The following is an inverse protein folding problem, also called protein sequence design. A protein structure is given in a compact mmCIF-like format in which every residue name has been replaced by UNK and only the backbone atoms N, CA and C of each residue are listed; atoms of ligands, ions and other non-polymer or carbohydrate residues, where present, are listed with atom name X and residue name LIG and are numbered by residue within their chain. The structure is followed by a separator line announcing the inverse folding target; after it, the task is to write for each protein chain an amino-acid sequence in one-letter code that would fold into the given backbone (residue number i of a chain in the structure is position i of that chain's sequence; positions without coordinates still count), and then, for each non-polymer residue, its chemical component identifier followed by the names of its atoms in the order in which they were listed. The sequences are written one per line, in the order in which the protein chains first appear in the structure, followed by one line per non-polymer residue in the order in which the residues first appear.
data_IF_631790337537
#
_entry.id   IF_631790337537
#
_cell.length_a   1.000
_cell.length_b   1.000
_cell.length_c   1.000
_cell.angle_alpha   90.00
_cell.angle_beta   90.00
_cell.angle_gamma   90.00
#
_symmetry.space_group_name_H-M   'P 1'
#
loop_
_entity.id
_entity.type
_entity.pdbx_description
1 polymer ?
#
# COMPACT_ATOMS: atom_id res chain seq x y z
N UNK A 1 -17.73 -11.47 10.04
CA UNK A 1 -17.30 -12.49 9.57
C UNK A 1 -15.52 -12.65 10.57
N UNK A 2 -14.91 -13.77 10.04
CA UNK A 2 -13.43 -14.36 10.89
C UNK A 2 -12.75 -13.44 10.29
N UNK A 3 -11.90 -12.45 11.21
CA UNK A 3 -10.89 -11.45 10.35
C UNK A 3 -9.91 -11.99 9.60
N UNK A 4 -9.13 -13.14 10.52
CA UNK A 4 -8.47 -14.38 9.44
C UNK A 4 -8.76 -14.11 7.89
N UNK A 5 -10.39 -14.85 8.04
CA UNK A 5 -10.26 -15.01 6.59
C UNK A 5 -10.95 -13.87 5.93
N UNK A 6 -11.00 -12.87 6.13
CA UNK A 6 -11.04 -11.29 5.94
C UNK A 6 -9.89 -10.95 5.38
N UNK A 7 -8.91 -11.36 5.22
CA UNK A 7 -7.37 -10.85 5.78
C UNK A 7 -7.02 -12.04 4.26
N UNK A 8 -7.42 -13.23 4.64
CA UNK A 8 -7.38 -14.16 3.37
C UNK A 8 -7.52 -13.94 2.19
N UNK A 9 -9.40 -13.42 2.63
CA UNK A 9 -10.03 -13.10 1.09
C UNK A 9 -9.28 -12.11 0.82
N UNK A 10 -8.91 -10.79 1.04
CA UNK A 10 -8.37 -9.67 0.59
C UNK A 10 -6.92 -10.35 -0.34
N UNK A 11 -5.59 -11.07 0.43
CA UNK A 11 -5.00 -11.62 0.21
C UNK A 11 -5.09 -12.04 -1.27
N UNK A 12 -6.02 -12.90 -1.46
CA UNK A 12 -6.65 -13.96 -2.21
C UNK A 12 -6.34 -13.00 -3.52
N UNK A 13 -7.81 -12.23 -3.12
CA UNK A 13 -8.08 -11.26 -4.04
C UNK A 13 -7.05 -10.53 -4.92
N UNK A 14 -5.87 -9.74 -4.33
CA UNK A 14 -5.06 -8.98 -4.58
C UNK A 14 -3.60 -10.31 -5.28
N UNK A 15 -3.69 -11.59 -4.72
CA UNK A 15 -2.71 -12.32 -5.93
C UNK A 15 -3.63 -13.05 -7.25
N UNK A 16 -5.28 -12.66 -6.95
CA UNK A 16 -5.37 -13.18 -8.53
C UNK A 16 -5.69 -12.03 -9.00
N UNK A 17 -5.95 -11.05 -8.67
CA UNK A 17 -6.30 -9.71 -9.78
C UNK A 17 -4.52 -9.22 -10.20
N UNK A 18 -3.25 -10.11 -9.27
CA UNK A 18 -1.78 -10.09 -10.05
C UNK A 18 -1.58 -10.81 -11.24
N UNK A 19 -2.26 -11.82 -10.87
CA UNK A 19 -2.02 -13.18 -11.74
C UNK A 19 -2.78 -13.02 -13.20
N UNK A 20 -4.07 -11.96 -13.09
CA UNK A 20 -4.52 -11.69 -13.90
C UNK A 20 -4.05 -10.97 -14.78
N UNK A 21 -3.30 -9.78 -14.03
CA UNK A 21 -2.97 -9.00 -14.52
C UNK A 21 -1.61 -9.43 -15.71
N UNK A 22 -0.55 -10.26 -14.76
CA UNK A 22 0.77 -10.58 -15.48
C UNK A 22 0.35 -11.45 -16.83
N UNK A 23 -0.87 -11.98 -16.58
CA UNK A 23 -1.52 -13.72 -17.73
C UNK A 23 -1.86 -12.37 -18.76
N UNK A 24 -2.72 -11.79 -18.89
CA UNK A 24 -2.71 -10.22 -19.73
C UNK A 24 -1.95 -9.44 -20.76
N UNK A 25 -1.36 -9.30 -19.73
CA UNK A 25 0.34 -8.43 -20.10
C UNK A 25 1.19 -9.44 -21.30
N UNK A 26 1.16 -10.71 -20.33
CA UNK A 26 1.98 -11.80 -21.55
C UNK A 26 1.34 -12.18 -22.12
N UNK A 27 0.06 -12.50 -22.49
CA UNK A 27 -1.23 -12.30 -23.69
C UNK A 27 -1.25 -11.44 -25.11
N UNK A 28 -1.08 -10.05 -24.16
CA UNK A 28 -1.11 -9.10 -24.91
C UNK A 28 -0.07 -9.15 -25.89
N UNK A 29 1.16 -8.95 -25.22
CA UNK A 29 2.88 -9.32 -25.66
C UNK A 29 2.67 -10.19 -27.08
N UNK A 30 2.34 -11.32 -26.47
CA UNK A 30 2.20 -12.30 -27.18
C UNK A 30 1.54 -11.89 -28.85
N UNK A 31 -0.07 -11.19 -28.76
CA UNK A 31 -0.83 -10.91 -29.80
C UNK A 31 -0.27 -10.15 -30.90
N UNK A 32 0.68 -9.56 -30.03
CA UNK A 32 1.65 -8.47 -31.13
C UNK A 32 2.76 -9.02 -32.00
N UNK A 33 2.76 -10.29 -31.84
CA UNK A 33 4.43 -11.40 -32.22
C UNK A 33 4.05 -11.50 -33.67
N UNK A 34 2.79 -12.70 -34.00
CA UNK A 34 2.59 -13.42 -35.13
C UNK A 34 2.09 -13.11 -36.43
N UNK A 35 1.37 -11.99 -36.15
CA UNK A 35 0.37 -11.58 -37.21
C UNK A 35 0.87 -10.42 -38.34
N UNK A 36 2.50 -9.77 -37.26
CA UNK A 36 2.88 -9.07 -38.55
C UNK A 36 4.29 -9.45 -38.87
N UNK A 37 4.97 -10.73 -38.10
CA UNK A 37 6.33 -11.45 -38.02
C UNK A 37 6.32 -12.40 -39.79
N UNK A 38 4.25 -12.76 -39.48
CA UNK A 38 4.44 -13.58 -41.02
C UNK A 38 4.61 -12.47 -42.06
N UNK A 39 2.89 -11.56 -42.27
CA UNK A 39 3.09 -10.37 -43.24
C UNK A 39 4.56 -9.83 -43.92
N UNK A 40 5.00 -9.50 -42.69
CA UNK A 40 6.57 -8.73 -43.00
C UNK A 40 7.60 -9.48 -43.76
N UNK A 41 7.57 -11.00 -43.57
CA UNK A 41 8.41 -12.15 -43.91
C UNK A 41 7.79 -12.11 -45.62
N UNK A 42 6.55 -12.78 -45.64
CA UNK A 42 6.13 -12.86 -47.13
C UNK A 42 6.26 -12.03 -48.06
N UNK A 43 5.80 -10.33 -47.48
CA UNK A 43 5.97 -9.31 -48.60
C UNK A 43 8.10 -9.32 -48.62
N UNK A 44 8.54 -9.11 -47.60
CA UNK A 44 9.94 -9.12 -47.96
C UNK A 44 10.40 -10.24 -48.64
N UNK A 45 9.78 -11.09 -49.13
CA UNK A 45 10.24 -11.91 -50.17
C UNK A 45 9.70 -11.47 -51.55
N UNK A 46 8.76 -11.40 -51.08
CA UNK A 46 8.12 -10.81 -52.43
C UNK A 46 8.54 -9.48 -53.58
N UNK A 47 9.24 -8.34 -52.07
CA UNK A 47 10.01 -7.35 -52.59
C UNK A 47 11.67 -7.61 -53.36
N UNK A 48 12.14 -8.51 -52.20
CA UNK A 48 13.35 -8.89 -52.67
C UNK A 48 13.13 -9.87 -54.66
N UNK A 49 12.20 -10.43 -54.42
CA UNK A 49 11.74 -11.46 -55.64
C UNK A 49 11.64 -10.77 -57.06
N UNK A 50 10.49 -9.23 -56.98
CA UNK A 50 10.29 -7.96 -57.72
C UNK A 50 11.93 -7.37 -58.03
N UNK A 51 12.76 -7.41 -56.86
CA UNK A 51 13.94 -6.60 -57.02
C UNK A 51 15.11 -7.23 -57.94
N UNK A 52 14.77 -8.78 -57.50
CA UNK A 52 15.91 -9.64 -58.71
C UNK A 52 15.87 -9.41 -59.80
N UNK A 53 14.41 -9.65 -60.80
CA UNK A 53 13.66 -9.73 -61.90
C UNK A 53 13.87 -8.22 -62.45
N UNK A 54 13.87 -6.78 -61.74
CA UNK A 54 14.59 -5.74 -62.05
C UNK A 54 16.24 -5.33 -62.69
N UNK A 55 16.57 -6.33 -61.68
CA UNK A 55 18.04 -6.12 -61.54
C UNK A 55 18.47 -7.00 -62.42
N UNK A 56 18.03 -8.29 -62.86
CA UNK A 56 18.13 -9.05 -64.38
C UNK A 56 18.36 -8.16 -65.24
N UNK A 57 16.78 -7.23 -65.47
CA UNK A 57 16.22 -6.54 -66.17
C UNK A 57 17.20 -5.47 -67.03
N UNK A 58 18.26 -5.34 -66.07
CA UNK A 58 19.17 -3.96 -66.12
C UNK A 58 20.69 -4.58 -66.99
N UNK A 59 20.56 -5.84 -67.05
CA UNK A 59 21.76 -6.30 -67.57
C UNK A 59 22.19 -6.32 -69.31
N UNK A 60 22.73 -5.93 -69.62
CA UNK A 60 22.80 -5.66 -71.32
C UNK A 60 22.75 -6.79 -72.31
N UNK A 61 23.14 -7.46 -71.84
CA UNK A 61 23.37 -9.36 -72.28
C UNK A 61 22.60 -10.49 -71.39
N UNK A 62 21.93 -11.15 -71.58
CA UNK A 62 21.58 -11.85 -70.46
C UNK A 62 21.56 -13.36 -70.88
N UNK A 63 22.52 -13.81 -70.12
CA UNK A 63 23.14 -15.27 -70.59
C UNK A 63 21.58 -16.37 -69.47
N UNK A 64 22.42 -17.52 -69.79
CA UNK A 64 21.25 -18.53 -69.47
C UNK A 64 21.42 -18.91 -67.69
N UNK A 65 22.76 -18.37 -66.94
CA UNK A 65 22.51 -18.03 -65.70
C UNK A 65 21.31 -17.13 -65.08
N UNK A 66 21.35 -15.56 -65.97
CA UNK A 66 20.94 -14.56 -65.60
C UNK A 66 19.01 -14.66 -65.76
N UNK A 67 19.31 -15.75 -66.90
CA UNK A 67 17.36 -16.40 -67.29
C UNK A 67 16.86 -17.21 -66.05
N UNK A 68 18.20 -18.17 -66.00
CA UNK A 68 17.59 -18.91 -64.82
C UNK A 68 17.30 -18.34 -63.72
N UNK A 69 17.64 -17.08 -62.71
CA UNK A 69 17.97 -16.27 -61.91
C UNK A 69 15.99 -15.75 -61.84
N UNK A 70 15.93 -15.14 -62.90
CA UNK A 70 14.49 -14.64 -63.62
C UNK A 70 13.95 -15.95 -62.98
N UNK A 71 13.68 -16.23 -63.11
CA UNK A 71 12.68 -17.81 -63.32
C UNK A 71 12.49 -17.91 -61.81
N UNK A 72 13.75 -18.53 -61.72
CA UNK A 72 13.58 -19.03 -59.76
C UNK A 72 12.79 -17.55 -59.01
N UNK A 73 13.06 -16.02 -59.22
CA UNK A 73 13.07 -15.36 -58.70
C UNK A 73 11.17 -15.25 -59.28
N UNK A 74 10.59 -15.21 -60.48
CA UNK A 74 9.35 -15.43 -60.56
C UNK A 74 8.35 -16.62 -59.92
N UNK A 75 8.85 -17.49 -59.70
CA UNK A 75 8.44 -18.39 -59.42
C UNK A 75 8.19 -18.61 -57.78
N UNK A 76 9.31 -17.54 -56.74
CA UNK A 76 9.20 -17.02 -55.82
C UNK A 76 8.33 -16.14 -55.54
N UNK A 77 8.10 -15.42 -56.18
CA UNK A 77 7.08 -14.52 -56.42
C UNK A 77 5.94 -14.90 -56.46
N UNK A 78 5.38 -15.56 -57.29
CA UNK A 78 4.34 -16.23 -57.57
C UNK A 78 3.68 -17.52 -56.52
N UNK A 79 5.05 -18.06 -55.93
CA UNK A 79 4.51 -18.76 -54.43
C UNK A 79 4.31 -18.19 -53.25
N UNK A 80 3.79 -16.89 -53.40
CA UNK A 80 4.02 -15.98 -52.46
C UNK A 80 3.00 -14.44 -52.75
N UNK A 81 2.03 -15.09 -53.16
CA UNK A 81 0.59 -14.07 -53.57
C UNK A 81 -0.43 -14.03 -52.16
N UNK A 82 0.04 -12.56 -52.28
CA UNK A 82 -0.70 -11.88 -50.60
C UNK A 82 -1.58 -11.19 -51.09
N UNK A 83 -1.79 -10.37 -52.24
CA UNK A 83 -2.90 -9.57 -52.59
C UNK A 83 -3.39 -10.23 -53.54
N UNK A 84 -5.03 -9.62 -54.15
CA UNK A 84 -6.32 -10.17 -55.29
C UNK A 84 -5.71 -9.60 -56.50
N UNK A 85 -4.72 -8.29 -56.55
CA UNK A 85 -4.38 -8.10 -57.99
C UNK A 85 -3.16 -8.44 -58.33
N UNK A 86 -2.43 -9.23 -57.57
CA UNK A 86 -1.48 -9.78 -57.73
C UNK A 86 -1.39 -10.86 -59.15
N UNK A 87 -1.79 -12.03 -59.05
CA UNK A 87 -2.08 -12.77 -60.03
C UNK A 87 -1.77 -12.40 -61.50
N UNK A 88 -2.71 -11.38 -61.55
CA UNK A 88 -2.88 -10.73 -63.07
C UNK A 88 -1.55 -10.17 -63.66
N UNK A 89 -0.91 -9.06 -62.53
CA UNK A 89 0.33 -9.07 -62.70
C UNK A 89 1.14 -10.13 -63.02
N UNK A 90 1.56 -10.70 -62.57
CA UNK A 90 2.52 -12.61 -62.15
C UNK A 90 2.36 -12.70 -63.97
N UNK A 91 0.76 -12.97 -64.31
CA UNK A 91 0.61 -13.81 -65.37
C UNK A 91 1.12 -13.29 -66.37
N UNK A 92 0.86 -11.69 -66.49
CA UNK A 92 1.16 -10.51 -67.64
C UNK A 92 3.21 -10.78 -67.39
N UNK A 93 3.51 -10.90 -66.68
CA UNK A 93 5.01 -11.03 -66.56
C UNK A 93 5.48 -11.84 -67.13
N UNK A 94 4.67 -13.52 -67.03
CA UNK A 94 5.13 -14.50 -67.00
C UNK A 94 4.84 -14.64 -68.93
N UNK A 95 3.90 -13.86 -69.48
CA UNK A 95 3.95 -14.30 -70.50
C UNK A 95 4.76 -13.29 -71.52
N UNK A 96 5.20 -12.24 -70.58
CA UNK A 96 6.64 -11.48 -71.79
C UNK A 96 7.56 -11.94 -71.36
N UNK A 97 8.07 -12.58 -70.29
CA UNK A 97 9.34 -12.88 -69.68
C UNK A 97 10.16 -13.08 -70.75
N UNK A 98 10.15 -14.10 -71.24
CA UNK A 98 10.94 -14.80 -72.56
C UNK A 98 10.96 -14.07 -73.49
N UNK A 99 10.63 -12.80 -74.10
CA UNK A 99 10.20 -11.99 -74.64
C UNK A 99 11.42 -10.66 -74.65
N UNK A 100 11.03 -10.40 -73.55
CA UNK A 100 11.79 -9.20 -72.42
C UNK A 100 13.34 -10.09 -72.24
N UNK A 101 13.90 -10.98 -71.74
CA UNK A 101 14.76 -11.87 -71.54
C UNK A 101 15.62 -11.97 -72.60
N UNK A 102 14.82 -11.97 -74.09
CA UNK A 102 15.82 -12.50 -75.37
C UNK A 102 16.24 -10.90 -75.83
N UNK A 103 15.35 -10.01 -75.18
CA UNK A 103 16.07 -8.36 -75.29
C UNK A 103 15.17 -7.56 -76.10
N UNK A 104 13.95 -7.85 -76.13
CA UNK A 104 12.71 -7.47 -76.91
C UNK A 104 12.72 -5.81 -76.24
N UNK A 105 12.96 -5.02 -76.78
CA UNK A 105 12.58 -3.67 -76.03
C UNK A 105 11.41 -3.27 -75.45
N UNK A 106 10.38 -3.46 -76.25
CA UNK A 106 8.58 -3.70 -76.04
C UNK A 106 7.96 -4.59 -75.02
N UNK A 107 8.74 -5.74 -75.02
CA UNK A 107 8.61 -6.52 -74.21
C UNK A 107 9.20 -6.26 -72.74
N UNK A 108 10.24 -5.85 -72.55
CA UNK A 108 11.34 -5.48 -71.59
C UNK A 108 10.78 -4.17 -70.79
N UNK A 109 10.08 -2.94 -71.43
CA UNK A 109 9.53 -2.06 -70.79
C UNK A 109 8.11 -2.99 -70.17
N UNK A 110 6.80 -3.50 -70.90
CA UNK A 110 6.04 -4.14 -70.45
C UNK A 110 6.23 -4.85 -69.04
N UNK A 111 7.35 -5.74 -69.22
CA UNK A 111 7.68 -6.22 -67.46
C UNK A 111 8.05 -5.31 -66.39
N UNK A 112 8.75 -4.62 -66.98
CA UNK A 112 9.50 -3.33 -65.74
C UNK A 112 7.73 -2.87 -65.25
N UNK A 113 7.47 -2.22 -66.64
CA UNK A 113 6.20 -1.47 -65.54
C UNK A 113 4.91 -2.52 -64.64
N UNK A 114 4.75 -3.93 -65.07
CA UNK A 114 4.48 -4.82 -64.43
C UNK A 114 4.84 -5.17 -63.15
N UNK A 115 6.41 -4.81 -63.20
CA UNK A 115 7.06 -5.43 -61.87
C UNK A 115 6.83 -4.24 -60.62
N UNK A 116 7.31 -2.80 -61.63
CA UNK A 116 6.58 -1.64 -60.51
C UNK A 116 5.82 -1.46 -60.01
N UNK A 117 4.72 -1.99 -61.07
CA UNK A 117 3.09 -1.99 -60.47
C UNK A 117 2.88 -3.11 -59.51
N UNK A 118 3.44 -4.02 -59.14
CA UNK A 118 3.47 -5.22 -58.35
C UNK A 118 4.55 -4.61 -56.93
N UNK A 119 5.64 -4.53 -57.10
CA UNK A 119 5.84 -3.63 -56.09
C UNK A 119 5.57 -2.43 -55.46
N UNK A 120 4.29 -1.83 -56.46
CA UNK A 120 3.67 -0.66 -55.20
C UNK A 120 2.75 -1.27 -54.49
N UNK A 121 2.01 -2.32 -54.95
CA UNK A 121 0.83 -3.21 -54.70
C UNK A 121 1.88 -3.62 -52.76
N UNK A 122 2.38 -4.10 -53.31
CA UNK A 122 3.32 -4.68 -52.04
C UNK A 122 3.68 -3.66 -51.18
N UNK A 123 4.19 -2.61 -51.76
CA UNK A 123 4.60 -1.94 -50.76
C UNK A 123 3.12 -1.28 -50.00
N UNK A 124 1.80 -0.82 -50.59
CA UNK A 124 1.19 -0.66 -50.24
C UNK A 124 0.56 -1.36 -49.20
N UNK A 125 0.29 -2.97 -49.44
CA UNK A 125 0.05 -3.84 -48.35
C UNK A 125 1.10 -3.70 -47.01
N UNK A 126 2.40 -3.93 -47.06
CA UNK A 126 3.18 -3.44 -46.14
C UNK A 126 2.85 -2.29 -45.23
N UNK A 127 2.42 -1.24 -46.14
CA UNK A 127 2.11 -0.17 -45.17
C UNK A 127 0.52 0.00 -44.05
N UNK A 128 -0.03 -0.69 -44.94
CA UNK A 128 -1.52 -1.08 -44.32
C UNK A 128 -1.44 -1.95 -42.80
N UNK A 129 -0.47 -2.68 -43.22
CA UNK A 129 -0.49 -4.04 -42.39
C UNK A 129 0.45 -3.21 -40.87
N UNK A 130 1.48 -2.37 -41.10
CA UNK A 130 1.99 -1.54 -40.23
C UNK A 130 1.07 -0.79 -39.88
N UNK A 131 0.24 -0.02 -40.37
CA UNK A 131 -0.56 0.66 -39.49
C UNK A 131 -1.69 0.17 -38.72
N UNK A 132 -2.42 -1.22 -39.32
CA UNK A 132 -3.00 -1.98 -38.48
C UNK A 132 -2.23 -2.42 -37.38
N UNK A 133 -1.05 -2.98 -36.93
CA UNK A 133 -0.26 -3.55 -36.24
C UNK A 133 -0.05 -2.21 -35.32
N UNK A 134 -0.01 -0.84 -35.47
CA UNK A 134 0.38 0.06 -34.49
C UNK A 134 -1.00 0.41 -33.69
N UNK A 135 -1.92 0.63 -34.34
CA UNK A 135 -3.39 0.46 -34.43
C UNK A 135 -3.50 -0.83 -32.88
N UNK A 136 -3.59 -1.62 -33.33
CA UNK A 136 -3.70 -3.20 -32.12
C UNK A 136 -2.37 -2.86 -31.20
N UNK A 137 -1.36 -2.42 -31.12
CA UNK A 137 -0.62 -1.88 -30.32
C UNK A 137 -1.07 -0.40 -29.67
N UNK A 138 -1.67 0.30 -29.66
CA UNK A 138 -2.17 1.48 -28.80
C UNK A 138 -3.15 0.63 -28.24
N UNK A 139 -3.94 -0.28 -28.53
CA UNK A 139 -5.51 -0.56 -27.92
C UNK A 139 -4.54 -1.51 -26.52
N UNK A 140 -3.45 -2.37 -26.96
CA UNK A 140 -2.87 -2.96 -26.15
C UNK A 140 -2.25 -2.42 -24.82
N UNK A 141 -1.84 -1.16 -24.95
CA UNK A 141 -1.24 0.10 -24.51
C UNK A 141 -2.51 0.32 -22.79
N UNK A 142 -3.20 1.02 -23.53
CA UNK A 142 -4.54 1.08 -22.80
C UNK A 142 -4.73 0.23 -22.20
N UNK A 143 -5.01 -0.88 -22.84
CA UNK A 143 -5.68 -2.27 -21.82
C UNK A 143 -4.68 -2.30 -20.45
N UNK A 144 -3.13 -2.41 -20.56
CA UNK A 144 -2.52 -2.57 -19.55
C UNK A 144 -2.68 -1.27 -18.86
N UNK A 145 -2.70 -0.11 -19.12
CA UNK A 145 -2.79 0.87 -18.46
C UNK A 145 -4.09 0.60 -17.45
N UNK A 146 -4.93 0.38 -17.97
CA UNK A 146 -5.98 0.32 -17.44
C UNK A 146 -6.16 -0.91 -15.94
N UNK A 147 -5.72 -1.58 -16.60
CA UNK A 147 -5.80 -3.06 -16.35
C UNK A 147 -4.57 -3.06 -14.38
N UNK A 148 -3.32 -1.86 -14.99
CA UNK A 148 -2.68 -1.76 -13.81
C UNK A 148 -3.05 -0.31 -12.89
N UNK A 149 -4.10 0.24 -13.48
CA UNK A 149 -4.80 1.14 -12.37
C UNK A 149 -5.59 0.70 -11.66
N UNK A 150 -6.52 -0.49 -12.29
CA UNK A 150 -7.68 -1.49 -10.91
C UNK A 150 -6.90 -2.15 -10.23
N UNK A 151 -5.40 -2.47 -10.39
CA UNK A 151 -4.80 -3.38 -9.34
C UNK A 151 -4.08 -2.50 -8.77
N UNK A 152 -3.80 -1.17 -8.94
CA UNK A 152 -3.23 -0.70 -7.78
C UNK A 152 -4.31 0.28 -7.03
N UNK A 153 -5.60 0.60 -7.46
CA UNK A 153 -6.87 0.71 -6.59
C UNK A 153 -6.75 -0.43 -5.67
N UNK A 154 -7.50 -1.71 -6.09
CA UNK A 154 -7.75 -2.57 -5.47
C UNK A 154 -6.54 -2.88 -4.08
N UNK A 155 -5.46 -2.21 -4.36
CA UNK A 155 -4.17 -2.93 -3.88
C UNK A 155 -4.24 -1.45 -2.50
N UNK A 156 -4.89 0.05 -3.03
CA UNK A 156 -4.90 0.95 -1.94
C UNK A 156 -6.04 0.81 -1.34
N UNK A 157 -7.49 -0.16 -1.50
CA UNK A 157 -8.37 -0.02 -1.08
C UNK A 157 -8.28 -1.19 -0.11
N UNK A 158 -7.44 -2.26 -0.36
CA UNK A 158 -7.23 -3.57 0.73
C UNK A 158 -6.09 -3.16 2.06
N UNK A 159 -5.15 -1.82 1.52
CA UNK A 159 -4.29 -1.06 2.47
C UNK A 159 -5.10 -0.31 3.62
N UNK A 160 -6.24 0.24 3.10
CA UNK A 160 -7.01 1.50 3.74
C UNK A 160 -7.99 0.32 4.70
N UNK A 161 -8.45 -0.76 4.21
CA UNK A 161 -9.68 -1.52 5.05
C UNK A 161 -8.90 -2.31 5.83
N UNK A 162 -7.15 -2.61 5.81
CA UNK A 162 -6.79 -3.10 6.76
C UNK A 162 -6.06 -2.54 8.01
N UNK A 163 -5.96 -0.96 7.17
CA UNK A 163 -5.79 0.39 8.37
C UNK A 163 -6.84 0.40 9.26
N UNK A 164 -8.34 0.18 8.69
CA UNK A 164 -9.85 0.34 9.83
C UNK A 164 -9.90 -0.42 10.46
N UNK A 165 -9.70 -1.91 9.91
CA UNK A 165 -9.92 -2.92 10.55
C UNK A 165 -9.50 -3.68 11.52
N UNK A 166 -7.68 -3.68 11.59
CA UNK A 166 -6.91 -4.04 12.23
C UNK A 166 -6.11 -3.37 13.04
N UNK A 167 -5.40 -2.23 12.30
CA UNK A 167 -4.73 -1.58 12.67
C UNK A 167 -5.22 -0.23 13.61
N UNK A 168 -6.59 0.16 13.50
CA UNK A 168 -7.06 1.12 14.88
C UNK A 168 -7.62 -0.01 15.64
N UNK A 169 -8.33 -0.87 15.79
CA UNK A 169 -8.54 -1.91 16.97
C UNK A 169 -7.63 -2.29 17.59
N UNK A 170 -6.33 -2.80 17.45
CA UNK A 170 -5.12 -2.97 18.00
C UNK A 170 -4.81 -1.58 18.76
N UNK A 171 -4.43 -0.30 18.15
CA UNK A 171 -4.14 0.82 18.37
C UNK A 171 -4.87 1.01 19.86
N UNK A 172 -6.28 1.15 19.77
CA UNK A 172 -7.23 1.09 20.87
C UNK A 172 -7.01 0.22 22.18
N UNK A 173 -6.74 -0.85 22.06
CA UNK A 173 -6.40 -1.99 22.58
C UNK A 173 -5.25 -1.36 23.74
N UNK A 174 -3.81 -1.10 22.63
CA UNK A 174 -2.95 -0.55 23.67
C UNK A 174 -2.96 1.11 24.08
N UNK A 175 -3.96 1.48 23.83
CA UNK A 175 -4.19 2.77 24.20
C UNK A 175 -4.63 2.53 25.23
N UNK A 176 -5.91 1.78 25.40
CA UNK A 176 -6.48 1.77 27.05
C UNK A 176 -6.07 0.86 28.14
N UNK A 177 -5.25 -0.30 27.42
CA UNK A 177 -4.14 -1.12 28.59
C UNK A 177 -3.38 0.18 29.12
N UNK A 178 -3.04 1.17 28.32
CA UNK A 178 -1.38 2.10 28.40
C UNK A 178 -2.27 3.16 29.42
N UNK A 179 -3.94 3.60 29.17
CA UNK A 179 -4.19 4.73 30.30
C UNK A 179 -4.84 4.00 31.57
N UNK A 180 -5.05 2.84 31.69
CA UNK A 180 -5.41 2.03 33.01
C UNK A 180 -4.38 1.67 33.84
N UNK A 181 -2.99 1.59 33.02
CA UNK A 181 -1.87 1.34 33.73
C UNK A 181 -1.45 3.00 34.61
N UNK A 182 -1.44 4.38 33.80
CA UNK A 182 -1.62 4.99 34.23
C UNK A 182 -2.61 5.93 35.49
N UNK A 183 -4.04 4.92 35.37
CA UNK A 183 -4.19 5.62 36.71
C UNK A 183 -5.92 5.87 36.11
N UNK A 184 -6.38 5.71 34.91
CA UNK A 184 -7.48 5.96 34.31
C UNK A 184 -8.20 5.01 34.33
N UNK A 185 -8.47 4.46 35.24
CA UNK A 185 -9.52 3.21 35.55
C UNK A 185 -11.00 3.50 34.92
N UNK A 186 -11.41 4.09 34.06
CA UNK A 186 -12.33 4.37 33.62
C UNK A 186 -12.95 4.27 32.32
N UNK A 187 -11.46 4.53 31.69
CA UNK A 187 -11.02 4.24 30.26
C UNK A 187 -11.36 2.92 29.52
N UNK A 188 -12.72 3.06 28.56
CA UNK A 188 -13.35 1.59 27.86
C UNK A 188 -12.76 1.91 26.58
N UNK A 189 -12.70 0.59 25.90
CA UNK A 189 -12.54 0.54 24.35
C UNK A 189 -14.05 1.42 23.59
N UNK A 190 -13.31 1.85 22.29
CA UNK A 190 -14.80 2.08 21.41
C UNK A 190 -15.44 0.77 20.75
N UNK A 191 -16.80 1.38 21.12
CA UNK A 191 -17.33 0.17 19.83
C UNK A 191 -17.21 -0.08 18.39
N UNK A 192 -16.62 -0.84 18.37
CA UNK A 192 -16.28 -1.46 16.65
C UNK A 192 -16.97 -2.11 15.81
N UNK A 193 -16.99 -2.24 14.70
CA UNK A 193 -18.19 -3.47 13.79
C UNK A 193 -17.98 -4.51 14.62
N UNK A 194 -19.06 -5.37 14.58
CA UNK A 194 -18.68 -6.87 14.58
C UNK A 194 -18.04 -7.39 14.60
N UNK A 195 -16.75 -7.80 14.61
CA UNK A 195 -15.43 -8.80 14.47
C UNK A 195 -15.25 -9.18 15.57
N UNK A 196 -14.37 -10.70 15.00
CA UNK A 196 -13.26 -11.24 16.49
C UNK A 196 -12.72 -10.46 17.15
N UNK A 197 -11.92 -9.20 16.87
CA UNK A 197 -11.00 -8.27 17.37
C UNK A 197 -11.94 -7.09 18.42
N UNK A 198 -13.93 -6.92 17.87
CA UNK A 198 -14.32 -6.42 18.85
C UNK A 198 -15.13 -7.44 19.71
N UNK A 199 -14.99 -9.30 19.76
CA UNK A 199 -15.30 -9.54 20.86
C UNK A 199 -13.75 -9.37 22.05
N UNK A 200 -12.71 -9.42 21.21
CA UNK A 200 -11.84 -9.72 22.29
C UNK A 200 -11.37 -8.25 22.94
N UNK A 201 -12.22 -6.93 22.19
CA UNK A 201 -12.10 -5.79 22.95
C UNK A 201 -13.17 -5.72 23.89
N UNK A 202 -14.43 -6.39 23.90
CA UNK A 202 -15.62 -6.17 24.85
C UNK A 202 -14.86 -7.03 26.39
N UNK A 203 -14.35 -8.53 25.98
CA UNK A 203 -13.68 -9.38 26.95
C UNK A 203 -12.44 -8.96 27.03
N UNK A 204 -11.62 -7.56 27.21
CA UNK A 204 -10.68 -6.63 27.84
C UNK A 204 -11.25 -5.69 28.92
N UNK A 205 -12.21 -4.91 28.11
CA UNK A 205 -13.24 -4.08 28.98
C UNK A 205 -13.72 -4.92 30.14
N UNK A 206 -14.32 -5.66 30.09
CA UNK A 206 -15.03 -6.83 30.98
C UNK A 206 -13.73 -7.36 32.08
N UNK A 207 -12.54 -7.60 31.99
CA UNK A 207 -11.62 -7.95 32.70
C UNK A 207 -10.90 -6.48 33.36
N UNK A 208 -11.28 -5.28 32.63
CA UNK A 208 -10.93 -4.26 33.44
C UNK A 208 -11.37 -3.60 34.30
N UNK A 209 -12.81 -3.57 33.89
CA UNK A 209 -13.83 -3.72 35.06
C UNK A 209 -13.92 -4.52 36.56
N UNK A 210 -13.32 -5.92 36.00
CA UNK A 210 -12.84 -6.69 37.32
C UNK A 210 -12.16 -6.58 37.89
N UNK A 211 -10.54 -5.82 37.47
CA UNK A 211 -9.95 -5.51 38.30
C UNK A 211 -10.17 -4.12 38.94
N UNK A 212 -10.75 -3.06 38.17
CA UNK A 212 -11.28 -1.78 39.03
C UNK A 212 -12.02 -2.53 40.34
N UNK A 213 -13.31 -2.97 40.68
CA UNK A 213 -13.91 -3.87 41.33
C UNK A 213 -12.66 -4.83 42.49
N UNK A 214 -11.88 -5.33 41.92
CA UNK A 214 -11.05 -5.99 42.86
C UNK A 214 -10.05 -5.39 43.26
N UNK A 215 -9.91 -3.77 42.98
CA UNK A 215 -8.97 -2.84 43.98
C UNK A 215 -9.82 -2.29 44.99
N UNK A 216 -9.21 -2.40 45.98
CA UNK A 216 -9.70 -2.13 47.32
C UNK A 216 -10.37 -0.25 47.28
N UNK A 217 -11.46 0.02 47.48
CA UNK A 217 -11.94 0.97 47.40
C UNK A 217 -11.04 2.18 48.00
N UNK A 218 -10.55 3.44 47.17
CA UNK A 218 -9.93 4.20 47.75
C UNK A 218 -10.80 4.73 49.02
N UNK A 219 -9.67 4.52 49.89
CA UNK A 219 -10.67 5.05 51.50
C UNK A 219 -10.51 6.30 51.16
N UNK A 220 -11.74 6.99 51.28
CA UNK A 220 -12.28 8.49 51.41
C UNK A 220 -11.33 8.82 52.34
N UNK A 221 -10.57 9.54 52.26
CA UNK A 221 -9.73 10.65 52.70
C UNK A 221 -10.73 12.21 53.20
N UNK A 222 -11.77 11.54 54.26
CA UNK A 222 -12.96 12.70 54.31
C UNK A 222 -11.70 13.58 54.75
N UNK A 223 -11.75 14.90 54.13
CA UNK A 223 -11.05 15.75 55.06
C UNK A 223 -11.78 16.81 55.92
N UNK A 224 -12.91 16.03 55.82
CA UNK A 224 -14.06 17.06 56.89
C UNK A 224 -13.68 16.98 58.29
N UNK A 225 -12.96 15.71 59.16
CA UNK A 225 -12.27 15.38 60.51
C UNK A 225 -11.12 15.97 60.58
N UNK A 226 -10.50 16.54 59.41
CA UNK A 226 -8.65 17.21 59.15
C UNK A 226 -9.53 18.54 59.69
N UNK A 227 -10.39 19.22 58.98
CA UNK A 227 -10.61 20.36 58.97
C UNK A 227 -11.38 20.83 60.44
N UNK A 228 -12.28 19.88 60.63
CA UNK A 228 -12.81 19.84 62.36
C UNK A 228 -12.10 20.47 63.18
N UNK A 229 -10.89 19.23 62.95
CA UNK A 229 -9.88 19.05 64.34
C UNK A 229 -8.90 20.35 64.10
N UNK A 230 -8.52 20.57 62.76
CA UNK A 230 -7.47 22.08 62.81
C UNK A 230 -8.26 23.24 63.39
N UNK A 231 -9.74 23.82 63.04
CA UNK A 231 -10.76 24.56 63.92
C UNK A 231 -11.12 24.21 65.17
N UNK A 232 -10.67 23.12 65.66
CA UNK A 232 -10.74 22.94 67.39
C UNK A 232 -9.58 23.71 67.74
N UNK A 233 -8.15 22.94 67.31
CA UNK A 233 -7.11 23.50 67.93
C UNK A 233 -6.78 24.56 67.65
N UNK A 234 -7.12 25.48 66.68
CA UNK A 234 -7.40 27.13 66.87
C UNK A 234 -8.17 28.12 67.63
N UNK A 235 -8.98 27.42 68.57
CA UNK A 235 -10.17 27.66 69.33
C UNK A 235 -9.63 27.54 70.74
N UNK A 236 -8.44 26.96 70.79
CA UNK A 236 -7.96 26.49 72.08
C UNK A 236 -6.85 27.47 72.67
N UNK A 237 -7.69 28.07 73.59
CA UNK A 237 -6.40 29.39 74.62
C UNK A 237 -5.25 29.14 74.25
N UNK A 238 -4.46 27.96 74.53
CA UNK A 238 -2.89 27.72 74.49
C UNK A 238 -2.79 26.88 73.36
N UNK A 239 -1.17 27.68 72.68
CA UNK A 239 -0.95 26.82 71.61
C UNK A 239 -1.02 25.35 71.83
N UNK A 240 -1.56 24.82 70.16
CA UNK A 240 -1.57 22.91 70.88
C UNK A 240 -1.16 22.34 69.36
N UNK A 241 -0.55 21.01 69.41
CA UNK A 241 0.26 20.85 68.40
C UNK A 241 -0.27 19.36 69.08
N UNK A 242 -0.70 17.97 67.89
CA UNK A 242 -0.91 17.21 67.95
C UNK A 242 0.26 16.01 67.18
N UNK A 243 0.89 15.28 67.86
CA UNK A 243 1.75 14.31 67.66
C UNK A 243 1.11 13.02 67.18
N UNK A 244 1.94 12.57 66.30
CA UNK A 244 1.81 10.90 65.50
C UNK A 244 2.26 9.66 66.54
N UNK A 245 2.14 8.67 66.05
CA UNK A 245 2.83 7.72 66.66
C UNK A 245 4.59 7.74 66.52
N UNK A 246 4.63 7.98 65.72
CA UNK A 246 6.12 8.10 64.91
C UNK A 246 6.88 10.05 65.89
N UNK A 247 6.10 10.38 66.20
CA UNK A 247 6.44 11.82 66.93
C UNK A 247 6.10 12.82 65.62
N UNK A 248 5.73 13.10 64.44
CA UNK A 248 5.34 13.96 63.62
C UNK A 248 4.54 14.77 63.79
N UNK A 249 4.47 15.86 63.18
CA UNK A 249 2.79 16.71 63.88
C UNK A 249 1.99 16.78 62.86
N UNK A 250 1.02 16.16 63.32
CA UNK A 250 0.22 15.71 62.53
C UNK A 250 -0.82 16.73 62.27
N UNK A 251 -1.40 17.81 63.14
CA UNK A 251 -2.05 19.19 63.03
C UNK A 251 -1.90 20.27 64.60
N UNK A 252 -1.81 21.38 63.88
CA UNK A 252 -1.19 22.31 64.88
C UNK A 252 -2.21 23.49 64.81
N UNK A 253 -2.16 24.38 65.96
CA UNK A 253 -2.95 25.38 65.73
C UNK A 253 -2.48 26.32 65.65
N UNK A 254 -2.63 27.55 64.79
CA UNK A 254 -2.11 28.89 64.33
C UNK A 254 -1.12 29.18 64.98
N UNK A 255 -1.48 29.69 66.29
CA UNK A 255 -0.61 30.33 67.25
C UNK A 255 0.40 29.38 67.90
N UNK A 256 0.60 28.30 67.43
CA UNK A 256 1.54 26.79 67.52
C UNK A 256 2.26 27.06 66.58
N UNK A 257 2.22 27.32 65.28
CA UNK A 257 2.71 27.54 64.42
C UNK A 257 3.06 28.71 64.57
N UNK A 258 2.80 29.49 64.46
CA UNK A 258 3.25 31.15 64.79
C UNK A 258 4.48 31.06 66.13
N UNK A 259 4.67 30.13 66.84
CA UNK A 259 5.97 29.97 67.97
C UNK A 259 6.35 29.28 67.25
N UNK A 260 6.36 27.90 66.62
CA UNK A 260 7.44 27.16 65.78
C UNK A 260 8.46 27.85 64.72
N UNK A 261 8.12 28.90 64.36
CA UNK A 261 9.26 29.62 63.15
C UNK A 261 10.66 29.74 64.06
N UNK A 262 11.80 28.81 63.34
CA UNK A 262 12.81 29.23 63.57
C UNK A 262 14.23 28.34 64.65
N UNK A 263 13.85 27.19 65.60
CA UNK A 263 14.36 26.57 65.96
C UNK A 263 13.51 24.61 66.06
N UNK A 264 13.19 24.76 65.21
CA UNK A 264 12.09 23.12 65.20
C UNK A 264 12.62 21.56 65.25
N UNK A 265 13.70 21.88 65.06
CA UNK A 265 14.14 19.75 65.63
C UNK A 265 14.27 19.91 66.92
N UNK A 266 14.81 20.94 67.65
CA UNK A 266 15.40 20.56 69.31
C UNK A 266 13.83 20.78 69.98
N UNK A 267 13.01 21.51 69.79
CA UNK A 267 11.39 21.24 70.29
C UNK A 267 10.81 20.11 69.85
N UNK A 268 10.75 19.91 68.47
CA UNK A 268 9.50 18.24 68.52
C UNK A 268 10.26 16.98 69.16
N UNK A 269 12.16 17.39 68.93
CA UNK A 269 12.59 16.33 69.78
C UNK A 269 12.66 15.64 71.38
N UNK A 270 12.28 17.36 71.91
CA UNK A 270 12.20 17.25 73.75
C UNK A 270 11.05 17.01 73.81
N UNK A 271 9.60 17.48 72.83
CA UNK A 271 8.02 17.04 73.17
C UNK A 271 7.99 15.68 72.88
N UNK A 272 8.98 14.73 72.20
CA UNK A 272 8.84 13.19 71.32
C UNK A 272 9.46 12.32 72.91
N UNK A 273 10.50 13.06 73.19
CA UNK A 273 11.24 12.56 74.70
C UNK A 273 10.12 12.49 75.59
N UNK A 274 8.81 13.60 75.51
CA UNK A 274 8.23 13.57 76.53
C UNK A 274 8.85 14.89 78.03
N UNK A 275 9.93 15.52 77.13
CA UNK A 275 10.16 16.72 78.38
C UNK A 275 9.20 17.74 78.16
N UNK A 276 8.74 18.57 79.46
CA UNK A 276 7.73 19.47 79.12
C UNK A 276 8.57 20.64 80.65
N UNK A 277 8.39 21.90 79.88
CA UNK A 277 9.09 23.60 80.42
C UNK A 277 7.60 23.20 81.26
N UNK A 278 8.02 24.41 82.46
CA UNK A 278 7.07 24.50 83.24
C UNK A 278 6.27 25.29 82.41
N UNK A 279 4.75 25.03 82.59
CA UNK A 279 3.44 25.37 81.86
C UNK A 279 3.13 24.56 80.58
N UNK A 280 3.98 24.17 80.28
CA UNK A 280 3.88 22.96 78.62
C UNK A 280 2.68 21.39 79.61
N UNK A 281 2.29 20.84 78.72
CA UNK A 281 1.37 19.58 79.07
C UNK A 281 1.14 18.82 78.18
N UNK A 282 1.50 17.58 77.86
CA UNK A 282 1.41 16.83 76.82
C UNK A 282 0.67 15.55 77.25
N UNK A 283 -1.03 15.36 76.91
CA UNK A 283 -1.33 14.60 76.76
C UNK A 283 -1.65 13.73 75.80
N UNK A 284 -0.95 12.12 76.09
CA UNK A 284 -0.70 10.78 75.25
C UNK A 284 -2.54 10.24 75.44
N UNK A 285 -3.29 9.56 74.30
CA UNK A 285 -4.62 9.64 73.55
C UNK A 285 -4.42 8.51 72.70
N UNK A 286 -4.20 6.98 72.69
CA UNK A 286 -4.10 6.01 72.10
C UNK A 286 -3.67 6.07 70.55
N UNK A 287 -2.34 6.13 70.65
CA UNK A 287 -1.11 6.47 69.92
C UNK A 287 -1.11 8.00 69.61
N UNK A 288 -1.94 8.91 70.02
CA UNK A 288 -1.19 10.53 69.49
C UNK A 288 -1.20 10.94 70.63
N UNK A 289 -0.58 11.95 70.81
CA UNK A 289 -0.01 12.99 71.93
C UNK A 289 -0.46 14.44 71.45
N UNK A 290 -1.64 15.10 72.16
CA UNK A 290 -1.53 16.57 72.44
C UNK A 290 -0.65 17.14 73.02
N UNK A 291 0.06 18.00 72.50
CA UNK A 291 1.09 18.93 73.26
C UNK A 291 0.50 20.57 73.62
N UNK A 292 0.11 21.00 74.53
CA UNK A 292 0.17 21.85 74.89
C UNK A 292 0.68 23.34 75.36
N UNK A 293 1.04 24.19 74.43
CA UNK A 293 2.36 24.96 75.11
C UNK A 293 2.08 26.51 75.56
#
# INVERSE_FOLDING_TARGET
MKVGRQISMLTWLLVAVQVITSLAGIAMLERMSPAIGRILRENVESVHAVESMLAILTVPTIGASERQAFEAALAAAEGNVTEPEEPDLLARIRERSDAALAGDPGARADVVVALTELGAINRAAMGQADEEALRLGSAGRWALAFLALVGFAASLLSIRRAGEQLLAPLAEMVAVVTAFRQGDTHRRCQQLPPNELSDVLDHLDLLLDRAEHAMPAPVPHDERPRGALLALLDRMPRPALVLGEDGSVIAASQSALDRLTESDEALLDRLREGETREGETIERHGGYALALL
#
